data_IF_036749481369
#
_entry.id   IF_036749481369
#
_cell.length_a   1.000
_cell.length_b   1.000
_cell.length_c   1.000
_cell.angle_alpha   90.00
_cell.angle_beta   90.00
_cell.angle_gamma   90.00
#
_symmetry.space_group_name_H-M   'P 1'
#
loop_
_entity.id
_entity.type
_entity.pdbx_description
1 polymer ?
#
# COMPACT_ATOMS: atom_id res chain seq x y z
N UNK A 1 11.38 26.73 -8.14
CA UNK A 1 11.78 25.84 -7.71
C UNK A 1 12.24 25.18 -8.54
N UNK A 2 13.36 24.28 -9.04
CA UNK A 2 13.09 22.99 -9.78
C UNK A 2 12.50 21.93 -8.66
N UNK A 3 11.52 21.23 -9.20
CA UNK A 3 10.43 20.14 -9.04
C UNK A 3 11.52 18.75 -9.36
N UNK A 4 12.40 18.56 -7.76
CA UNK A 4 13.48 17.94 -7.71
C UNK A 4 12.72 16.26 -7.43
N UNK A 5 12.63 15.24 -8.04
CA UNK A 5 12.29 13.65 -8.26
C UNK A 5 12.31 13.60 -6.30
N UNK A 6 11.04 13.35 -5.97
CA UNK A 6 11.06 12.65 -4.65
C UNK A 6 10.70 11.34 -4.85
N UNK A 7 11.05 10.66 -4.11
CA UNK A 7 10.91 9.43 -3.49
C UNK A 7 10.56 8.98 -2.31
N UNK A 8 9.20 8.53 -2.14
CA UNK A 8 9.04 7.53 -1.21
C UNK A 8 9.14 6.05 -0.71
N UNK A 9 8.92 5.94 0.52
CA UNK A 9 8.73 4.24 0.62
C UNK A 9 7.38 4.21 2.11
N UNK A 10 7.01 3.50 1.83
CA UNK A 10 5.74 3.24 2.88
C UNK A 10 5.08 1.58 2.57
N UNK A 11 5.25 1.43 3.97
CA UNK A 11 4.81 0.32 5.20
C UNK A 11 3.84 0.04 5.52
N UNK A 12 2.73 -0.55 5.63
CA UNK A 12 2.10 -0.67 7.26
C UNK A 12 1.69 -2.26 7.30
N UNK A 13 1.51 -2.36 8.66
CA UNK A 13 1.17 -3.79 9.24
C UNK A 13 0.18 -3.46 10.13
N UNK A 14 -0.89 -4.14 10.18
CA UNK A 14 -1.99 -4.56 11.35
C UNK A 14 -2.97 -5.74 11.38
N UNK A 15 -3.23 -6.34 12.53
CA UNK A 15 -3.61 -6.74 12.93
C UNK A 15 -4.83 -7.20 13.13
N UNK A 16 -5.97 -7.25 12.95
CA UNK A 16 -7.72 -7.36 13.18
C UNK A 16 -8.35 -8.50 13.71
N UNK A 17 -9.34 -8.37 14.75
CA UNK A 17 -9.36 -9.25 15.10
C UNK A 17 -10.91 -9.30 14.86
N UNK A 18 -11.72 -11.02 14.40
CA UNK A 18 -13.03 -10.82 13.75
C UNK A 18 -13.68 -11.48 14.86
N UNK A 19 -14.95 -11.65 14.34
CA UNK A 19 -16.18 -12.41 15.14
C UNK A 19 -15.76 -13.85 14.88
N UNK A 20 -16.20 -15.11 16.34
CA UNK A 20 -15.96 -16.21 15.78
C UNK A 20 -14.64 -16.56 15.92
N UNK A 21 -13.68 -16.14 16.51
CA UNK A 21 -12.11 -16.45 16.76
C UNK A 21 -11.77 -16.46 15.72
N UNK A 22 -11.71 -15.36 14.53
CA UNK A 22 -11.28 -15.43 12.89
C UNK A 22 -10.50 -14.01 13.42
N UNK A 23 -9.09 -14.22 12.74
CA UNK A 23 -8.67 -13.07 13.28
C UNK A 23 -7.45 -13.01 11.65
N UNK A 24 -7.16 -11.91 11.22
CA UNK A 24 -6.61 -11.50 9.72
C UNK A 24 -5.08 -10.18 10.36
N UNK A 25 -4.13 -10.35 9.31
CA UNK A 25 -3.28 -9.49 9.34
C UNK A 25 -3.24 -8.66 8.03
N UNK A 26 -3.37 -7.64 7.96
CA UNK A 26 -3.19 -6.80 6.80
C UNK A 26 -1.68 -6.32 6.93
N UNK A 27 -0.91 -6.13 5.59
CA UNK A 27 0.53 -5.50 5.60
C UNK A 27 0.45 -5.10 4.08
N UNK A 28 1.09 -4.02 4.01
CA UNK A 28 0.92 -3.15 2.60
C UNK A 28 2.52 -2.63 2.02
N UNK A 29 2.74 -2.52 1.11
CA UNK A 29 4.40 -1.85 0.95
C UNK A 29 4.35 -0.88 -0.03
N UNK A 30 4.95 -0.16 -0.84
CA UNK A 30 4.71 0.71 -1.34
C UNK A 30 6.17 1.94 -1.61
N UNK A 31 5.62 2.18 -3.00
CA UNK A 31 6.58 3.31 -3.52
C UNK A 31 5.93 4.12 -4.40
N UNK A 32 6.63 5.48 -4.01
CA UNK A 32 6.12 6.86 -4.47
C UNK A 32 7.28 7.62 -5.23
N UNK A 33 6.58 8.04 -6.21
CA UNK A 33 7.80 9.05 -7.03
C UNK A 33 6.79 10.29 -7.50
N UNK A 34 7.39 11.90 -7.05
CA UNK A 34 6.91 12.51 -7.28
C UNK A 34 7.85 13.67 -8.70
N UNK A 35 7.65 13.29 -10.31
CA UNK A 35 7.72 13.58 -10.82
C UNK A 35 6.83 14.92 -12.08
N UNK A 36 8.24 15.94 -12.48
CA UNK A 36 7.30 16.70 -13.33
C UNK A 36 5.82 17.08 -13.12
N UNK A 37 5.29 17.30 -12.01
CA UNK A 37 4.22 17.99 -11.22
C UNK A 37 3.05 16.77 -11.36
N UNK A 38 3.39 15.47 -11.16
CA UNK A 38 2.50 14.61 -10.77
C UNK A 38 3.32 14.03 -9.70
N UNK A 39 2.47 12.83 -8.85
CA UNK A 39 2.75 12.21 -7.65
C UNK A 39 2.30 10.67 -8.28
N UNK A 40 3.21 9.68 -8.66
CA UNK A 40 3.06 8.39 -8.74
C UNK A 40 3.08 7.27 -7.48
N UNK A 41 2.24 6.43 -7.57
CA UNK A 41 2.64 5.49 -6.15
C UNK A 41 1.74 4.35 -6.50
N UNK A 42 2.56 3.21 -6.22
CA UNK A 42 2.50 1.90 -6.90
C UNK A 42 2.52 1.05 -5.06
N UNK A 43 1.60 0.53 -5.09
CA UNK A 43 1.41 0.02 -3.53
C UNK A 43 0.72 -1.50 -3.56
N UNK A 44 1.70 -2.60 -2.72
CA UNK A 44 1.10 -3.94 -2.80
C UNK A 44 0.71 -3.62 -1.53
N UNK A 45 -0.85 -4.63 -1.68
CA UNK A 45 -2.06 -4.97 -0.17
C UNK A 45 -1.62 -6.71 -0.09
N UNK A 46 -1.46 -7.05 0.89
CA UNK A 46 -1.92 -8.26 1.28
C UNK A 46 -2.82 -8.52 2.56
N UNK A 47 -3.63 -9.40 2.87
CA UNK A 47 -4.15 -9.79 3.84
C UNK A 47 -3.50 -11.42 4.33
N UNK A 48 -3.28 -11.82 4.94
CA UNK A 48 -3.12 -13.61 5.73
C UNK A 48 -4.34 -13.27 6.63
N UNK A 49 -4.87 -14.51 6.15
CA UNK A 49 -6.12 -14.86 7.41
C UNK A 49 -5.88 -16.44 7.90
N UNK A 50 -5.46 -16.05 9.19
CA UNK A 50 -5.28 -17.73 10.21
C UNK A 50 -4.40 -17.90 9.50
N UNK A 51 -3.54 -17.76 8.95
CA UNK A 51 -2.23 -18.23 8.27
C UNK A 51 -2.23 -18.77 7.04
N UNK A 52 -3.32 -18.73 6.44
CA UNK A 52 -3.78 -18.89 5.06
C UNK A 52 -3.82 -18.00 3.85
N UNK A 53 -2.97 -17.97 3.18
CA UNK A 53 -3.13 -17.07 2.02
C UNK A 53 -4.75 -17.11 0.94
N UNK A 54 -5.78 -16.93 1.84
CA UNK A 54 -6.92 -17.18 1.97
C UNK A 54 -7.60 -15.19 0.98
N UNK A 55 -6.87 -14.76 1.61
CA UNK A 55 -7.00 -13.14 0.96
C UNK A 55 -6.87 -12.25 -0.45
N UNK A 56 -7.92 -11.93 -0.64
CA UNK A 56 -6.83 -11.16 -2.10
C UNK A 56 -5.90 -10.08 -1.86
N UNK A 57 -4.85 -10.83 -2.58
CA UNK A 57 -3.72 -9.48 -2.72
C UNK A 57 -3.89 -8.22 -4.04
N UNK A 58 -3.19 -6.93 -3.87
CA UNK A 58 -4.01 -6.53 -5.06
C UNK A 58 -2.65 -5.78 -5.17
N UNK A 59 -2.61 -5.16 -6.45
CA UNK A 59 -1.47 -4.31 -7.10
C UNK A 59 -2.50 -2.74 -7.01
N UNK A 60 -2.51 -1.93 -6.73
CA UNK A 60 -3.06 -0.43 -6.81
C UNK A 60 -1.79 1.06 -7.37
N UNK A 61 -2.31 0.91 -8.53
CA UNK A 61 -1.32 2.24 -9.02
C UNK A 61 -2.20 3.50 -8.73
N UNK A 62 -1.68 4.63 -8.05
CA UNK A 62 -2.40 5.57 -8.12
C UNK A 62 -1.27 6.89 -9.45
N UNK A 63 -2.06 7.33 -10.10
CA UNK A 63 -1.32 9.18 -10.86
C UNK A 63 -2.27 10.06 -10.37
N UNK A 64 -1.37 10.76 -9.89
CA UNK A 64 -2.42 12.74 -9.59
C UNK A 64 -1.41 13.73 -9.89
N UNK A 65 -2.18 14.59 -10.38
CA UNK A 65 -1.51 15.46 -10.45
C UNK A 65 -1.16 16.95 -9.42
N UNK A 66 0.22 16.88 -9.29
CA UNK A 66 0.43 18.15 -8.00
C UNK A 66 -0.24 19.25 -8.18
N UNK A 67 -1.24 19.91 -7.97
CA UNK A 67 -1.29 21.63 -7.95
C UNK A 67 -0.91 22.16 -6.59
#
# INVERSE_FOLDING_TARGET
>A
MPLGERMNLAADIGRQLLDDALDYTHWSLGAGLDVQGFSLDLTYHNTDLAGEPLADARLVMTARRSF
#
